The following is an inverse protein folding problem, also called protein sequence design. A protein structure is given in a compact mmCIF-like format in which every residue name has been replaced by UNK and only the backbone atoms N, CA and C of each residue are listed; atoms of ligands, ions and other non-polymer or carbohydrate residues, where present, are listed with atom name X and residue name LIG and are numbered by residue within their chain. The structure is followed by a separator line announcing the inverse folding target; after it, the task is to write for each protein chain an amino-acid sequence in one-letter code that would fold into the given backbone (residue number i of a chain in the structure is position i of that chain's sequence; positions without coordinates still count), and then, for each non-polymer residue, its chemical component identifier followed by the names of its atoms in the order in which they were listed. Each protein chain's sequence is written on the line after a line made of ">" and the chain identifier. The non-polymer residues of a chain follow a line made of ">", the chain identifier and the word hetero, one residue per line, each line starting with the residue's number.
data_IF_233295800423
#
_entry.id   IF_233295800423
#
_cell.length_a   1.000
_cell.length_b   1.000
_cell.length_c   1.000
_cell.angle_alpha   90.00
_cell.angle_beta   90.00
_cell.angle_gamma   90.00
#
_symmetry.space_group_name_H-M   'P 1'
#
loop_
_entity.id
_entity.type
_entity.pdbx_description
1 polymer ?
#
# COMPACT_ATOMS: atom_id res chain seq x y z
N UNK A 1 4.68 -64.73 -26.74
CA UNK A 1 4.31 -64.39 -25.29
C UNK A 1 4.93 -63.08 -25.01
N UNK A 2 4.16 -61.69 -24.97
CA UNK A 2 4.93 -60.49 -24.32
C UNK A 2 4.01 -60.29 -23.05
N UNK A 3 4.64 -60.24 -22.00
CA UNK A 3 3.53 -59.58 -20.66
C UNK A 3 3.90 -57.84 -20.85
N UNK A 4 2.52 -57.68 -21.33
CA UNK A 4 2.60 -55.97 -21.10
C UNK A 4 2.03 -55.65 -19.31
N UNK A 5 2.99 -55.38 -18.45
CA UNK A 5 2.57 -54.96 -17.02
C UNK A 5 2.24 -53.26 -17.19
N UNK A 6 1.30 -52.68 -16.72
CA UNK A 6 0.70 -51.36 -17.17
C UNK A 6 1.22 -50.81 -15.60
N UNK A 7 2.38 -50.11 -15.51
CA UNK A 7 2.01 -49.21 -14.23
C UNK A 7 1.24 -48.31 -14.44
N UNK A 8 0.35 -47.93 -13.37
CA UNK A 8 -0.39 -46.94 -12.81
C UNK A 8 0.20 -46.17 -12.20
N UNK A 9 0.58 -44.82 -12.93
CA UNK A 9 1.12 -43.74 -11.75
C UNK A 9 0.06 -42.58 -11.29
N UNK A 10 -0.47 -43.03 -10.16
CA UNK A 10 -1.68 -42.07 -9.43
C UNK A 10 -0.79 -41.13 -9.46
N UNK A 11 -0.95 -39.78 -9.86
CA UNK A 11 -0.39 -38.59 -9.73
C UNK A 11 -1.68 -38.05 -8.13
N UNK A 12 -0.58 -38.03 -7.53
CA UNK A 12 -1.22 -37.05 -5.79
C UNK A 12 -0.97 -35.70 -6.56
N UNK A 13 -2.56 -35.55 -6.78
CA UNK A 13 -2.55 -34.00 -6.83
C UNK A 13 -2.43 -33.05 -5.19
N UNK A 14 -1.03 -32.58 -4.96
CA UNK A 14 -0.87 -31.52 -3.79
C UNK A 14 -1.63 -30.74 -4.39
N UNK A 15 -2.83 -30.29 -3.86
CA UNK A 15 -3.80 -29.00 -3.56
C UNK A 15 -2.54 -28.06 -2.37
N UNK A 16 -2.01 -27.02 -3.46
CA UNK A 16 -1.85 -25.93 -2.90
C UNK A 16 -2.96 -24.96 -2.40
N UNK A 17 -3.13 -25.37 -1.38
CA UNK A 17 -3.75 -24.35 0.12
C UNK A 17 -2.95 -23.05 -0.50
N UNK A 18 -3.45 -22.05 -1.12
CA UNK A 18 -2.97 -20.76 -1.23
C UNK A 18 -3.40 -20.09 0.10
N UNK A 19 -2.49 -20.18 0.83
CA UNK A 19 -2.14 -18.98 1.69
C UNK A 19 -2.63 -17.14 1.37
N UNK A 20 -3.59 -16.71 1.17
CA UNK A 20 -4.05 -15.64 0.15
C UNK A 20 -3.28 -14.54 0.52
N UNK A 21 -2.00 -14.57 0.54
CA UNK A 21 -1.30 -13.51 0.00
C UNK A 21 -2.01 -11.91 -0.26
N UNK A 22 -1.89 -10.89 0.30
CA UNK A 22 -2.82 -9.60 -0.48
C UNK A 22 -2.28 -9.51 -1.65
N UNK A 23 -2.92 -9.17 -2.56
CA UNK A 23 -2.59 -10.02 -3.93
C UNK A 23 -1.53 -8.79 -4.54
N UNK A 24 -1.02 -9.34 -5.80
CA UNK A 24 -0.66 -8.74 -6.97
C UNK A 24 -1.58 -8.22 -7.33
N UNK A 25 -1.02 -6.91 -7.81
CA UNK A 25 -2.14 -5.57 -8.83
C UNK A 25 -2.40 -6.67 -9.82
N UNK A 26 -4.16 -6.63 -10.48
CA UNK A 26 -4.33 -7.35 -11.60
C UNK A 26 -3.70 -6.47 -12.96
N UNK A 27 -3.25 -7.07 -13.66
CA UNK A 27 -2.50 -6.06 -14.90
C UNK A 27 -3.00 -5.74 -15.74
N UNK A 28 -4.18 -5.65 -15.69
CA UNK A 28 -5.50 -4.53 -16.19
C UNK A 28 -5.54 -3.40 -15.39
N UNK A 29 -5.21 -3.53 -13.87
CA UNK A 29 -4.71 -2.38 -13.28
C UNK A 29 -3.71 -1.55 -13.64
N UNK A 30 -3.01 -2.30 -13.27
CA UNK A 30 -1.44 -1.67 -13.41
C UNK A 30 -0.97 -0.18 -14.20
N UNK A 31 -1.39 -0.31 -15.04
CA UNK A 31 -1.33 0.91 -16.10
C UNK A 31 -2.19 1.66 -15.69
N UNK A 32 -3.53 1.69 -14.65
CA UNK A 32 -4.18 2.96 -14.33
C UNK A 32 -3.68 3.44 -13.08
N UNK A 33 -2.89 2.62 -12.45
CA UNK A 33 -2.17 3.22 -11.05
C UNK A 33 -1.41 4.20 -11.30
N UNK A 34 -1.51 5.53 -10.38
CA UNK A 34 -0.94 6.88 -10.49
C UNK A 34 0.04 7.27 -9.37
N UNK A 35 1.08 7.92 -9.92
CA UNK A 35 1.91 8.09 -8.76
C UNK A 35 2.49 9.49 -8.87
N UNK A 36 2.88 9.96 -8.09
CA UNK A 36 3.57 11.30 -7.74
C UNK A 36 4.53 11.37 -8.67
N UNK A 37 5.26 12.07 -9.40
CA UNK A 37 6.44 12.65 -10.08
C UNK A 37 7.57 12.14 -9.23
N UNK A 38 8.90 11.69 -9.42
CA UNK A 38 9.70 11.11 -9.25
C UNK A 38 10.58 12.35 -8.78
N UNK A 39 10.36 13.60 -8.89
CA UNK A 39 11.38 14.80 -8.22
C UNK A 39 12.21 14.74 -7.53
N UNK A 40 11.76 14.80 -6.43
CA UNK A 40 12.37 14.44 -5.28
C UNK A 40 12.70 12.84 -4.20
N UNK A 41 12.87 12.07 -5.40
CA UNK A 41 13.63 10.97 -4.74
C UNK A 41 15.24 11.15 -4.49
N UNK A 42 15.58 11.10 -3.86
CA UNK A 42 17.01 11.47 -3.45
C UNK A 42 18.16 10.79 -4.70
N UNK A 43 18.65 11.45 -5.63
CA UNK A 43 19.81 10.94 -6.69
C UNK A 43 20.68 10.64 -6.03
N UNK A 44 21.27 9.81 -6.27
CA UNK A 44 22.55 9.45 -5.70
C UNK A 44 22.73 8.62 -4.26
N UNK A 45 21.58 8.66 -3.56
CA UNK A 45 21.50 7.45 -2.47
C UNK A 45 20.95 5.95 -3.18
N UNK A 46 22.01 4.86 -2.88
CA UNK A 46 21.69 3.71 -3.84
C UNK A 46 20.94 2.30 -3.29
N UNK A 47 20.71 2.70 -1.88
CA UNK A 47 20.57 1.27 -1.15
C UNK A 47 21.10 1.44 0.40
N UNK A 48 20.68 0.54 1.53
CA UNK A 48 20.84 0.39 2.46
C UNK A 48 23.06 -0.14 2.67
N UNK A 49 23.34 -0.30 1.33
CA UNK A 49 24.51 -1.18 1.12
C UNK A 49 25.69 -0.17 1.24
N UNK A 50 24.86 0.85 1.19
CA UNK A 50 25.83 2.52 1.44
C UNK A 50 26.11 2.87 2.36
N UNK A 51 25.35 2.96 3.49
CA UNK A 51 25.21 3.04 5.09
C UNK A 51 26.24 2.08 5.82
N UNK A 52 26.86 2.51 6.70
CA UNK A 52 27.81 2.01 8.06
C UNK A 52 26.93 1.38 8.90
N UNK A 53 27.15 0.21 9.55
CA UNK A 53 26.55 -0.87 10.33
C UNK A 53 25.96 0.25 11.52
N UNK A 54 24.80 -0.25 11.54
CA UNK A 54 23.97 0.39 12.97
C UNK A 54 22.89 0.56 13.13
N UNK A 55 21.83 0.55 13.88
CA UNK A 55 20.79 0.86 13.82
C UNK A 55 20.27 2.23 14.13
N UNK A 56 19.30 2.38 12.66
CA UNK A 56 18.65 3.73 12.34
C UNK A 56 16.99 4.13 12.44
N UNK A 57 16.99 5.30 12.93
CA UNK A 57 14.97 4.92 13.04
C UNK A 57 14.85 6.58 12.29
N UNK A 58 13.92 6.28 11.38
CA UNK A 58 13.28 7.85 10.72
C UNK A 58 12.32 7.78 10.83
N UNK A 59 11.09 8.71 10.90
CA UNK A 59 10.16 9.17 10.97
C UNK A 59 9.37 9.78 9.68
N UNK A 60 8.12 9.76 9.40
CA UNK A 60 7.58 9.86 8.49
C UNK A 60 5.89 10.63 9.07
N UNK A 61 5.68 11.79 8.15
CA UNK A 61 4.21 12.26 8.28
C UNK A 61 3.97 13.03 6.96
N UNK A 62 2.78 13.52 7.00
CA UNK A 62 1.87 14.04 5.27
C UNK A 62 2.53 15.76 5.57
N UNK A 63 3.42 16.25 6.63
CA UNK A 63 4.00 17.58 6.46
C UNK A 63 5.34 17.90 6.05
N UNK A 64 5.79 16.46 5.80
CA UNK A 64 7.32 16.64 4.92
C UNK A 64 7.23 16.43 3.43
N UNK A 65 7.89 17.75 3.15
CA UNK A 65 7.94 17.72 1.49
C UNK A 65 7.47 16.75 0.92
N UNK A 66 6.84 16.42 -0.07
CA UNK A 66 6.40 15.33 -1.22
C UNK A 66 6.40 13.97 -0.47
N UNK A 67 5.54 14.35 0.44
CA UNK A 67 5.54 12.55 1.24
C UNK A 67 3.57 12.58 1.08
N UNK A 68 3.79 11.50 0.30
CA UNK A 68 2.32 11.37 -0.15
C UNK A 68 1.55 9.76 -0.04
N UNK A 69 0.78 9.75 0.93
CA UNK A 69 -0.07 7.98 1.49
C UNK A 69 -1.66 8.29 0.95
N UNK A 70 -2.25 7.80 0.14
CA UNK A 70 -3.19 7.91 -0.67
C UNK A 70 -3.98 6.44 -1.16
N UNK A 71 -4.92 6.34 -1.82
CA UNK A 71 -5.96 5.15 -1.97
C UNK A 71 -6.32 5.38 -3.06
N UNK A 72 -6.06 4.92 -4.36
CA UNK A 72 -6.81 4.70 -5.29
C UNK A 72 -7.92 3.42 -5.46
N UNK A 73 -9.14 3.78 -5.99
CA UNK A 73 -10.62 2.68 -5.72
C UNK A 73 -10.67 2.77 -7.30
N UNK A 74 -10.54 1.81 -8.24
CA UNK A 74 -11.31 1.67 -9.62
C UNK A 74 -12.95 1.61 -9.45
N UNK A 75 -13.55 2.39 -10.78
CA UNK A 75 -15.02 1.82 -10.87
C UNK A 75 -15.19 0.66 -11.41
N UNK A 76 -15.69 -0.40 -11.02
CA UNK A 76 -16.22 -1.34 -11.87
C UNK A 76 -17.24 -1.37 -12.71
N UNK A 77 -18.23 -0.32 -12.85
CA UNK A 77 -19.33 -0.35 -14.07
C UNK A 77 -19.28 1.67 -14.25
N UNK A 78 -20.28 1.99 -14.14
CA UNK A 78 -20.54 3.68 -14.66
C UNK A 78 -20.20 4.22 -13.27
N UNK A 79 -19.45 5.70 -13.44
CA UNK A 79 -19.01 6.62 -12.14
C UNK A 79 -17.86 6.47 -12.83
N UNK A 80 -16.71 7.45 -11.63
CA UNK A 80 -15.24 7.50 -11.61
C UNK A 80 -14.55 6.89 -10.66
N UNK A 81 -13.61 6.72 -11.20
CA UNK A 81 -12.19 6.23 -10.57
C UNK A 81 -12.06 7.33 -9.11
N UNK A 82 -11.89 6.88 -8.02
CA UNK A 82 -11.86 7.66 -6.42
C UNK A 82 -10.04 7.24 -6.48
N UNK A 83 -9.98 8.82 -5.72
CA UNK A 83 -8.75 9.21 -4.88
C UNK A 83 -9.09 9.46 -3.70
N UNK A 84 -8.32 9.03 -2.68
CA UNK A 84 -8.53 9.09 -1.22
C UNK A 84 -7.40 9.19 -0.65
N UNK A 85 -6.94 10.94 -0.04
CA UNK A 85 -5.75 10.79 0.22
C UNK A 85 -5.43 10.73 1.82
N UNK A 86 -4.74 10.74 2.40
CA UNK A 86 -4.61 10.33 4.16
C UNK A 86 -3.86 11.69 4.71
N UNK A 87 -4.30 12.76 5.04
CA UNK A 87 -3.73 14.14 5.77
C UNK A 87 -3.37 13.94 7.02
N UNK A 88 -3.69 12.45 7.96
CA UNK A 88 -3.14 12.71 8.81
C UNK A 88 -3.04 11.81 9.47
N UNK A 89 -1.62 11.36 9.32
CA UNK A 89 -1.07 9.68 9.32
C UNK A 89 0.84 10.17 10.17
N UNK A 90 0.85 9.46 10.45
CA UNK A 90 2.36 9.15 11.29
C UNK A 90 2.83 7.92 10.98
N UNK A 91 4.31 7.78 10.77
CA UNK A 91 4.70 6.57 10.99
C UNK A 91 6.40 6.38 11.26
N UNK A 92 6.80 5.51 11.73
CA UNK A 92 8.53 5.01 11.25
C UNK A 92 9.09 3.86 10.96
N UNK A 93 10.24 3.64 10.56
CA UNK A 93 11.36 2.66 10.63
C UNK A 93 12.20 2.82 11.03
N UNK A 94 12.39 1.92 12.13
CA UNK A 94 14.11 1.17 12.19
C UNK A 94 14.68 0.03 11.56
N UNK A 95 15.62 0.00 11.40
CA UNK A 95 16.91 -0.75 10.47
C UNK A 95 17.62 -0.79 11.18
N UNK A 96 18.72 -2.28 10.76
CA UNK A 96 20.57 -2.01 10.72
C UNK A 96 20.25 -1.82 9.36
N UNK A 97 21.58 -1.60 8.08
CA UNK A 97 21.73 -1.88 6.84
C UNK A 97 22.44 -3.46 6.97
N UNK A 98 22.94 -3.94 7.89
CA UNK A 98 23.97 -5.08 8.05
C UNK A 98 22.76 -6.11 8.71
N UNK A 99 21.95 -5.72 9.21
CA UNK A 99 20.44 -6.96 9.60
C UNK A 99 19.00 -6.67 8.81
N UNK A 100 18.93 -6.22 8.00
CA UNK A 100 17.51 -5.82 7.46
C UNK A 100 16.44 -6.44 7.64
N UNK A 101 16.29 -8.29 8.56
CA UNK A 101 15.13 -8.80 8.38
C UNK A 101 14.60 -8.40 9.58
N UNK A 102 15.27 -7.42 10.81
CA UNK A 102 15.22 -6.86 12.00
C UNK A 102 14.53 -5.54 11.80
N UNK A 103 14.17 -5.05 10.64
CA UNK A 103 13.51 -3.72 10.29
C UNK A 103 12.20 -3.69 11.12
N UNK A 104 12.09 -2.55 11.47
CA UNK A 104 10.84 -2.26 12.15
C UNK A 104 9.77 -1.19 11.56
N UNK A 105 8.67 -1.75 11.19
CA UNK A 105 8.12 -0.47 10.29
C UNK A 105 6.31 -0.28 11.27
N UNK A 106 6.35 0.74 11.48
CA UNK A 106 4.93 1.29 11.57
C UNK A 106 4.20 2.38 11.03
N UNK A 107 2.96 2.23 10.50
CA UNK A 107 2.13 3.14 10.03
C UNK A 107 1.09 3.35 10.78
N UNK A 108 0.29 4.63 11.07
CA UNK A 108 -0.69 4.74 11.57
C UNK A 108 -1.34 6.02 10.68
N UNK A 109 -2.76 5.44 10.59
CA UNK A 109 -3.61 6.68 9.62
C UNK A 109 -4.62 7.08 10.28
N UNK A 110 -5.31 8.18 10.95
CA UNK A 110 -6.58 8.44 11.01
C UNK A 110 -7.73 8.65 9.97
N UNK A 111 -8.63 7.64 10.15
CA UNK A 111 -10.12 7.80 9.48
C UNK A 111 -10.08 9.07 9.09
N UNK A 112 -10.11 9.48 10.20
CA UNK A 112 -11.01 11.32 10.42
C UNK A 112 -10.00 11.84 9.33
N UNK A 113 -8.87 11.77 9.15
CA UNK A 113 -8.05 12.48 8.11
C UNK A 113 -7.67 11.96 6.89
N UNK A 114 -8.93 11.11 6.71
CA UNK A 114 -9.37 10.22 4.90
C UNK A 114 -9.61 11.70 4.11
N UNK A 115 -9.43 12.28 3.39
CA UNK A 115 -9.89 13.35 2.53
C UNK A 115 -10.03 13.06 0.85
N UNK A 116 -11.20 12.45 0.63
CA UNK A 116 -11.38 11.86 -0.82
C UNK A 116 -11.30 13.03 -2.25
N UNK A 117 -11.03 12.58 -3.48
CA UNK A 117 -11.40 13.79 -4.26
C UNK A 117 -10.60 15.24 -3.91
N UNK A 118 -9.78 14.95 -3.90
CA UNK A 118 -8.76 16.39 -3.78
C UNK A 118 -8.62 17.22 -4.85
N UNK A 119 -8.45 18.34 -4.93
CA UNK A 119 -8.59 18.74 -6.44
C UNK A 119 -6.99 18.29 -7.00
N UNK A 120 -5.65 18.22 -6.13
CA UNK A 120 -4.39 18.32 -6.46
C UNK A 120 -4.09 16.87 -6.48
N UNK A 121 -4.92 15.93 -6.07
CA UNK A 121 -5.35 14.36 -6.33
C UNK A 121 -6.07 14.01 -7.68
N UNK A 122 -7.04 14.72 -7.99
CA UNK A 122 -7.62 14.47 -9.13
C UNK A 122 -6.89 15.40 -10.02
N UNK A 123 -6.41 16.08 -9.82
CA UNK A 123 -5.06 16.63 -11.22
C UNK A 123 -4.10 15.71 -11.34
N UNK A 124 -3.80 15.07 -10.53
CA UNK A 124 -2.56 13.90 -10.61
C UNK A 124 -3.01 12.42 -11.40
N UNK A 125 -3.81 12.30 -11.47
CA UNK A 125 -5.00 10.70 -11.94
C UNK A 125 -5.58 11.67 -13.28
N UNK A 126 -5.35 12.76 -13.62
CA UNK A 126 -5.69 13.15 -15.02
C UNK A 126 -7.36 13.26 -14.96
N UNK A 127 -7.84 13.29 -14.12
CA UNK A 127 -9.72 12.87 -13.99
C UNK A 127 -10.07 14.26 -13.47
N UNK A 128 -11.37 14.68 -13.88
CA UNK A 128 -11.96 15.87 -13.98
C UNK A 128 -12.49 15.74 -12.34
N UNK A 129 -12.49 17.35 -11.72
CA UNK A 129 -12.72 17.86 -10.27
C UNK A 129 -14.07 17.45 -9.92
N UNK A 130 -14.36 16.89 -8.32
CA UNK A 130 -15.95 16.90 -8.08
C UNK A 130 -16.24 17.80 -7.36
N UNK A 131 -17.50 18.33 -7.74
CA UNK A 131 -17.95 19.07 -7.41
C UNK A 131 -17.80 19.10 -5.57
N UNK A 132 -18.08 20.35 -4.68
CA UNK A 132 -17.63 20.62 -3.38
C UNK A 132 -19.18 19.47 -2.44
N UNK A 133 -20.19 18.81 -3.34
CA UNK A 133 -21.67 18.94 -2.58
C UNK A 133 -20.95 17.35 -2.90
N UNK A 134 -20.29 16.23 -3.75
CA UNK A 134 -20.60 15.35 -4.35
C UNK A 134 -19.05 14.54 -3.41
N UNK A 135 -17.92 15.44 -3.22
CA UNK A 135 -16.60 15.60 -2.50
C UNK A 135 -17.52 15.11 -1.12
N UNK A 136 -18.78 16.28 -0.61
CA UNK A 136 -18.57 15.83 0.68
C UNK A 136 -19.45 14.62 0.99
N UNK A 137 -20.67 14.34 -0.06
CA UNK A 137 -20.84 13.13 0.28
C UNK A 137 -20.36 12.06 -0.02
N UNK A 138 -19.56 11.89 -0.79
CA UNK A 138 -18.33 10.45 -1.06
C UNK A 138 -17.85 10.78 0.43
N UNK A 139 -16.93 11.73 1.02
CA UNK A 139 -16.67 11.99 2.50
C UNK A 139 -17.49 11.45 3.65
N UNK A 140 -18.54 11.65 3.76
CA UNK A 140 -19.90 11.12 4.35
C UNK A 140 -19.46 9.56 4.02
N UNK A 141 -20.00 8.89 2.59
CA UNK A 141 -20.13 7.39 2.79
C UNK A 141 -18.92 6.67 3.09
N UNK A 142 -17.67 7.26 2.76
CA UNK A 142 -17.07 6.66 3.09
C UNK A 142 -16.07 6.77 4.63
N UNK A 143 -16.76 7.38 5.51
CA UNK A 143 -16.88 7.52 7.16
C UNK A 143 -17.51 6.69 7.52
N UNK A 144 -18.82 6.44 6.92
CA UNK A 144 -20.23 5.38 7.14
C UNK A 144 -20.14 3.97 7.72
N UNK A 145 -20.94 3.41 8.02
CA UNK A 145 -20.98 2.05 8.90
C UNK A 145 -21.00 1.05 7.82
N UNK A 146 -21.23 0.81 6.28
CA UNK A 146 -21.37 0.52 5.37
C UNK A 146 -19.51 0.17 4.80
N UNK A 147 -18.91 1.42 4.88
CA UNK A 147 -17.45 1.41 4.50
C UNK A 147 -16.74 1.33 5.96
N UNK A 148 -15.90 2.56 5.77
CA UNK A 148 -14.92 2.17 7.11
C UNK A 148 -15.25 2.55 8.63
N UNK A 149 -16.61 2.82 9.13
CA UNK A 149 -17.70 2.95 10.13
C UNK A 149 -16.59 3.46 11.20
N UNK A 150 -16.32 5.14 11.11
CA UNK A 150 -15.73 5.65 11.57
C UNK A 150 -16.24 5.37 12.89
N UNK A 151 -17.59 5.41 13.36
CA UNK A 151 -17.50 5.38 14.66
C UNK A 151 -17.26 4.27 15.87
N UNK A 152 -16.95 3.43 14.78
CA UNK A 152 -16.03 2.16 15.47
C UNK A 152 -14.58 1.51 15.40
N UNK A 153 -14.07 2.64 14.47
CA UNK A 153 -12.37 2.33 13.62
C UNK A 153 -11.90 3.38 13.33
N UNK A 154 -11.11 4.21 14.01
CA UNK A 154 -10.63 5.48 14.08
C UNK A 154 -9.22 5.68 13.14
N UNK A 155 -8.80 4.35 13.53
CA UNK A 155 -7.46 4.37 12.80
C UNK A 155 -7.35 2.93 11.68
N UNK A 156 -6.29 3.43 10.82
CA UNK A 156 -5.98 2.26 9.98
C UNK A 156 -4.31 2.19 9.93
N UNK A 157 -3.82 0.83 10.47
CA UNK A 157 -2.54 0.68 11.29
C UNK A 157 -1.51 -0.70 10.72
N UNK A 158 -0.51 -0.23 10.12
CA UNK A 158 0.72 -1.21 9.69
C UNK A 158 1.66 -1.44 10.63
N UNK A 159 2.18 -2.37 10.51
CA UNK A 159 3.15 -3.21 11.39
C UNK A 159 4.19 -4.26 10.52
N UNK A 160 5.20 -4.03 10.37
CA UNK A 160 5.89 -5.01 9.87
C UNK A 160 6.43 -6.11 10.83
N UNK A 161 6.65 -6.95 10.24
CA UNK A 161 7.25 -8.70 10.57
C UNK A 161 8.32 -8.79 10.32
N UNK A 162 8.69 -8.71 9.39
CA UNK A 162 10.39 -8.99 8.39
C UNK A 162 10.54 -8.13 7.54
N UNK A 163 11.89 -7.94 6.86
CA UNK A 163 12.21 -7.01 5.82
C UNK A 163 13.18 -7.85 4.58
N UNK A 164 12.84 -8.05 3.70
CA UNK A 164 13.76 -8.76 2.47
C UNK A 164 14.32 -7.91 1.56
N UNK A 165 15.39 -7.89 1.85
CA UNK A 165 15.93 -7.38 0.40
C UNK A 165 15.77 -7.80 -1.02
N UNK A 166 15.04 -7.13 -2.24
CA UNK A 166 15.04 -8.34 -3.32
C UNK A 166 16.46 -8.14 -4.22
N UNK A 167 16.36 -8.79 -4.90
CA UNK A 167 17.53 -9.01 -5.77
C UNK A 167 17.50 -8.24 -7.16
N UNK A 168 16.06 -8.11 -7.15
CA UNK A 168 15.62 -6.95 -8.36
C UNK A 168 15.83 -5.49 -7.66
N UNK A 169 16.00 -4.86 -8.87
CA UNK A 169 16.00 -3.37 -8.77
C UNK A 169 14.75 -2.37 -8.80
N UNK A 170 14.17 -1.80 -8.45
CA UNK A 170 13.21 -0.51 -9.05
C UNK A 170 13.93 -0.04 -10.10
N UNK A 171 12.88 0.95 -10.78
CA UNK A 171 13.11 1.95 -11.64
C UNK A 171 14.08 2.95 -10.96
N UNK A 172 14.74 3.28 -11.61
CA UNK A 172 16.51 4.04 -11.82
C UNK A 172 17.04 2.84 -10.39
N UNK A 173 17.54 1.97 -10.68
CA UNK A 173 18.55 1.44 -10.04
C UNK A 173 18.29 1.55 -8.16
N UNK A 174 16.94 2.05 -7.55
CA UNK A 174 16.73 2.09 -6.66
C UNK A 174 16.69 0.56 -5.78
N UNK A 175 17.16 0.18 -4.39
CA UNK A 175 16.87 -1.13 -3.87
C UNK A 175 15.22 -1.00 -3.62
N UNK A 176 14.84 -2.45 -4.06
CA UNK A 176 13.73 -2.79 -3.65
C UNK A 176 13.52 -3.88 -2.69
N UNK A 177 12.87 -3.57 -1.49
CA UNK A 177 12.42 -4.13 -0.01
C UNK A 177 10.78 -4.56 -0.15
N UNK A 178 10.98 -6.31 0.12
CA UNK A 178 9.53 -6.43 0.73
C UNK A 178 9.76 -6.51 2.08
N UNK A 179 8.19 -5.83 2.00
CA UNK A 179 7.84 -5.85 3.79
C UNK A 179 6.95 -6.40 4.04
N UNK A 180 7.30 -7.38 4.91
CA UNK A 180 5.77 -8.65 5.25
C UNK A 180 5.49 -7.92 6.62
N UNK A 181 4.89 -7.79 6.49
CA UNK A 181 3.57 -7.23 8.36
C UNK A 181 1.82 -7.24 8.10
N UNK A 182 1.81 -7.19 9.36
CA UNK A 182 0.15 -6.86 9.46
C UNK A 182 -0.80 -5.23 9.10
N UNK A 183 -1.86 -5.88 8.27
CA UNK A 183 -2.55 -4.31 7.98
C UNK A 183 -4.04 -4.86 8.87
N UNK A 184 -4.41 -3.39 10.01
CA UNK A 184 -5.30 -3.51 10.38
C UNK A 184 -6.50 -2.13 9.40
N UNK A 185 -7.72 -2.73 8.74
CA UNK A 185 -8.30 -1.83 8.87
C UNK A 185 -9.75 -2.26 9.05
N UNK A 186 -10.69 -1.57 9.45
CA UNK A 186 -12.17 -1.71 10.14
C UNK A 186 -11.74 -2.46 11.18
N UNK A 187 -11.27 -2.87 12.01
CA UNK A 187 -10.87 -3.73 13.05
C UNK A 187 -10.43 -5.41 12.43
N UNK A 188 -10.60 -5.43 11.12
CA UNK A 188 -9.55 -6.70 10.61
C UNK A 188 -8.71 -6.69 10.72
N UNK A 189 -7.46 -7.21 10.94
CA UNK A 189 -6.14 -7.70 10.39
C UNK A 189 -6.16 -8.70 9.21
N UNK A 190 -5.18 -8.50 8.47
CA UNK A 190 -4.34 -9.28 7.59
C UNK A 190 -3.36 -9.45 7.05
N UNK A 191 -2.30 -9.96 6.84
CA UNK A 191 -1.12 -10.59 6.74
C UNK A 191 -0.57 -9.93 5.04
N UNK A 192 -0.03 -9.21 5.17
CA UNK A 192 0.22 -8.45 3.57
C UNK A 192 1.75 -8.12 3.12
N UNK A 193 2.30 -8.11 1.49
CA UNK A 193 3.21 -7.82 1.94
C UNK A 193 3.92 -6.59 0.54
N UNK A 194 4.32 -6.03 0.92
CA UNK A 194 4.41 -4.35 0.65
C UNK A 194 5.94 -4.29 0.12
N UNK A 195 5.92 -4.67 -1.63
CA UNK A 195 6.89 -3.81 -2.10
C UNK A 195 7.36 -2.59 -2.24
N UNK A 196 8.77 -2.45 -1.69
CA UNK A 196 9.11 -0.53 -1.90
C UNK A 196 10.22 -0.55 -2.36
N UNK A 197 10.27 0.19 -3.53
CA UNK A 197 11.98 1.30 -3.93
C UNK A 197 12.08 1.95 -2.67
N UNK A 198 13.28 1.78 -2.13
CA UNK A 198 13.74 2.57 -1.60
C UNK A 198 15.20 3.23 -1.71
N UNK A 199 15.33 4.86 -1.17
CA UNK A 199 16.56 5.32 -1.25
C UNK A 199 16.24 6.29 0.24
N UNK A 200 17.54 6.13 0.70
CA UNK A 200 18.03 6.02 2.30
C UNK A 200 19.68 6.41 2.03
N UNK A 201 20.03 7.69 3.02
CA UNK A 201 21.39 7.93 3.65
C UNK A 201 20.67 8.35 5.02
N UNK A 202 21.96 8.96 5.55
CA UNK A 202 22.32 9.16 6.92
C UNK A 202 21.07 10.05 7.37
N UNK A 203 20.87 10.87 6.87
CA UNK A 203 19.46 11.36 7.51
C UNK A 203 17.81 11.52 7.02
N UNK A 204 18.33 11.05 5.79
CA UNK A 204 16.49 10.91 5.33
C UNK A 204 16.61 9.43 4.68
N UNK A 205 15.32 9.24 4.86
CA UNK A 205 14.82 8.03 4.13
C UNK A 205 13.15 8.09 2.86
N UNK A 206 13.50 7.38 1.61
CA UNK A 206 12.52 7.72 0.45
C UNK A 206 12.02 6.38 0.31
N UNK A 207 10.65 6.40 0.70
CA UNK A 207 9.97 5.11 0.16
C UNK A 207 8.69 5.28 -0.73
N UNK A 208 8.95 3.99 -1.86
CA UNK A 208 7.59 4.33 -2.63
C UNK A 208 7.43 2.76 -3.59
N UNK A 209 6.12 3.02 -3.41
CA UNK A 209 5.54 1.76 -3.52
C UNK A 209 3.82 1.68 -3.76
N UNK A 210 3.25 0.51 -3.87
CA UNK A 210 1.84 -0.15 -3.68
C UNK A 210 1.69 -1.03 -3.18
N UNK A 211 0.68 -1.69 -1.99
CA UNK A 211 0.18 -2.31 -1.54
C UNK A 211 -1.82 -2.70 -1.60
N UNK A 212 -1.50 -4.14 -2.16
CA UNK A 212 -2.91 -3.70 -2.82
C UNK A 212 -3.60 -5.15 -2.41
N UNK A 213 -5.03 -4.71 -1.53
CA UNK A 213 -5.44 -5.44 -1.02
C UNK A 213 -7.19 -5.32 -1.11
N UNK A 214 -8.10 -5.75 -0.66
CA UNK A 214 -9.29 -6.28 -1.35
C UNK A 214 -10.50 -5.50 0.15
N UNK A 215 -11.34 -4.53 -0.16
CA UNK A 215 -12.70 -5.14 0.59
C UNK A 215 -12.73 -5.83 1.30
N UNK A 216 -13.14 -7.16 1.26
CA UNK A 216 -13.67 -8.22 1.39
C UNK A 216 -12.53 -8.53 2.57
N UNK A 217 -11.29 -8.58 1.68
CA UNK A 217 -10.28 -8.64 2.82
C UNK A 217 -10.76 -9.02 4.37
N UNK A 218 -11.10 -7.46 4.67
CA UNK A 218 -11.22 -6.67 5.69
C UNK A 218 -12.70 -6.64 6.26
N UNK A 219 -13.58 -7.33 5.49
CA UNK A 219 -14.84 -7.99 5.88
C UNK A 219 -16.05 -6.50 5.56
N UNK A 220 -16.01 -6.07 4.85
CA UNK A 220 -16.71 -4.72 3.46
C UNK A 220 -16.91 -5.25 2.56
N UNK A 221 -17.35 -5.39 1.76
CA UNK A 221 -18.12 -4.68 0.55
C UNK A 221 -17.58 -3.63 0.18
N UNK A 222 -17.01 -3.36 -1.55
CA UNK A 222 -17.21 -2.21 -1.83
C UNK A 222 -18.24 -1.43 -2.30
N UNK A 223 -18.28 -0.30 -2.17
CA UNK A 223 -19.31 0.60 -2.69
C UNK A 223 -19.90 0.18 -3.84
N UNK A 224 -21.48 0.27 -3.66
CA UNK A 224 -22.61 -0.02 -5.07
C UNK A 224 -24.03 1.06 -4.57
N UNK A 225 -24.65 1.22 -5.58
CA UNK A 225 -25.23 1.94 -5.51
C UNK A 225 -26.40 1.55 -6.73
N UNK A 226 -27.59 1.95 -6.58
CA UNK A 226 -28.55 1.69 -7.41
C UNK A 226 -28.65 0.12 -8.42
N UNK A 227 -28.49 -0.78 -7.15
CA UNK A 227 -28.67 -2.27 -7.72
C UNK A 227 -27.23 -2.37 -8.43
N UNK A 228 -26.21 -1.87 -8.09
CA UNK A 228 -24.81 -2.28 -9.16
C UNK A 228 -24.55 -1.57 -10.22
N UNK A 229 -25.73 -0.27 -10.36
CA UNK A 229 -25.16 0.44 -11.57
C UNK A 229 -24.43 1.28 -11.24
N UNK A 230 -23.76 2.00 -10.31
CA UNK A 230 -22.74 2.40 -9.52
C UNK A 230 -21.37 1.15 -8.89
N UNK A 231 -20.61 0.76 -9.14
CA UNK A 231 -20.01 -0.39 -8.18
C UNK A 231 -18.58 0.11 -8.31
N UNK A 232 -18.01 0.13 -7.09
CA UNK A 232 -16.16 -0.18 -6.95
C UNK A 232 -15.89 -1.21 -7.27
N UNK A 233 -14.63 -1.69 -7.84
CA UNK A 233 -13.95 -2.54 -7.85
C UNK A 233 -14.18 -2.87 -6.82
N UNK A 234 -13.41 -4.48 -5.88
CA UNK A 234 -12.75 -4.91 -4.91
C UNK A 234 -11.53 -4.37 -4.32
N UNK A 235 -10.71 -4.55 -5.65
CA UNK A 235 -9.13 -3.90 -4.99
C UNK A 235 -9.31 -2.26 -4.37
N UNK A 236 -8.65 -2.57 -3.65
CA UNK A 236 -7.93 -1.27 -3.12
C UNK A 236 -6.37 -1.17 -3.14
N UNK A 237 -5.80 -0.07 -3.49
CA UNK A 237 -4.39 0.01 -4.15
C UNK A 237 -3.90 1.64 -3.43
N UNK A 238 -3.28 0.96 -1.96
CA UNK A 238 -2.70 1.46 -1.05
C UNK A 238 -1.15 2.54 -1.51
N UNK A 239 -1.32 3.48 -2.18
CA UNK A 239 0.11 4.21 -2.48
C UNK A 239 0.35 4.99 -1.98
N UNK A 240 1.92 4.31 -1.60
CA UNK A 240 2.71 5.26 -0.76
C UNK A 240 3.89 5.91 -1.40
N UNK A 241 4.43 7.08 -1.97
CA UNK A 241 5.79 7.93 -1.74
C UNK A 241 5.88 8.86 -0.72
N UNK A 242 6.44 8.40 0.48
CA UNK A 242 6.85 8.93 1.43
C UNK A 242 8.15 9.01 1.76
N UNK A 243 8.40 10.60 2.28
CA UNK A 243 10.00 10.71 3.28
C UNK A 243 10.29 10.58 4.22
N UNK A 244 10.77 10.41 4.77
CA UNK A 244 10.98 10.40 6.18
C UNK A 244 12.84 11.11 6.88
N UNK A 245 12.35 11.37 8.07
CA UNK A 245 14.05 12.00 8.14
C UNK A 245 14.28 11.55 9.99
N UNK A 246 15.83 11.43 9.81
CA UNK A 246 16.27 10.57 10.95
C UNK A 246 15.71 11.48 12.37
N UNK A 247 15.58 10.06 13.57
CA UNK A 247 15.89 10.98 14.57
C UNK A 247 17.11 10.59 15.01
N UNK A 248 17.59 12.02 15.93
CA UNK A 248 18.87 12.01 16.27
C UNK A 248 18.91 11.32 17.43
N UNK A 249 19.71 10.24 17.59
CA UNK A 249 20.09 9.77 19.01
C UNK A 249 19.21 8.37 19.31
N UNK A 250 18.39 7.49 18.28
CA UNK A 250 18.15 6.83 17.99
C UNK A 250 18.47 5.74 17.38
#
# INVERSE_FOLDING_TARGET
>A
MRNQSSLFVTAMLLGAVGLGACGTTPAEDRDRLTFPARQDFPVGVRGADTLSPGSRTYTFNPGLENSHLFVQIFSASLGHDHVVRATDWYGSIRFDPAKLEGCAISVTVSVEGLDPERDEMRDLMGQDRVSRSDRDQIREHLRGEDQLDLAKYDTIQFTSRSCELSSERGAGGYAQVVVHGDMTLRGSTREVSLPLEVAVDEERVAARGVLTARHQDFGFEPYSMLGGLFKNKDELYFVMDVRGERVPGK
#
